data_IF_062298442124
#
_entry.id   IF_062298442124
#
_cell.length_a   1.000
_cell.length_b   1.000
_cell.length_c   1.000
_cell.angle_alpha   90.00
_cell.angle_beta   90.00
_cell.angle_gamma   90.00
#
_symmetry.space_group_name_H-M   'P 1'
#
loop_
_entity.id
_entity.type
_entity.pdbx_description
1 polymer ?
#
# COMPACT_ATOMS: atom_id res chain seq x y z
N UNK A 1 -37.04 -4.52 -7.34
CA UNK A 1 -36.40 -4.99 -6.35
C UNK A 1 -36.12 -6.91 -6.72
N UNK A 2 -34.83 -6.86 -7.88
CA UNK A 2 -34.32 -7.95 -7.87
C UNK A 2 -32.55 -8.10 -8.19
N UNK A 3 -32.16 -8.80 -7.81
CA UNK A 3 -31.23 -9.39 -8.74
C UNK A 3 -29.47 -9.29 -7.77
N UNK A 4 -29.41 -9.57 -6.16
CA UNK A 4 -27.95 -9.77 -5.62
C UNK A 4 -27.90 -11.02 -5.39
N UNK A 5 -28.42 -12.58 -5.19
CA UNK A 5 -28.59 -13.57 -4.74
C UNK A 5 -27.48 -14.42 -5.73
N UNK A 6 -27.62 -14.09 -7.08
CA UNK A 6 -27.00 -14.80 -8.19
C UNK A 6 -25.18 -14.41 -8.52
N UNK A 7 -24.54 -13.14 -7.93
CA UNK A 7 -23.43 -13.02 -8.30
C UNK A 7 -23.37 -13.41 -6.80
N UNK A 8 -23.63 -13.08 -5.56
CA UNK A 8 -22.76 -14.07 -4.16
C UNK A 8 -22.33 -15.57 -4.22
N UNK A 9 -23.58 -16.15 -4.99
CA UNK A 9 -22.89 -17.86 -5.38
C UNK A 9 -21.99 -18.09 -6.37
N UNK A 10 -21.52 -17.51 -7.27
CA UNK A 10 -21.18 -17.66 -8.24
C UNK A 10 -19.60 -17.25 -7.72
N UNK A 11 -19.27 -16.00 -6.91
CA UNK A 11 -17.99 -16.14 -6.60
C UNK A 11 -17.34 -16.98 -5.38
N UNK A 12 -18.79 -17.68 -4.38
CA UNK A 12 -18.60 -17.82 -2.94
C UNK A 12 -17.62 -19.58 -4.05
N UNK A 13 -18.63 -20.16 -5.13
CA UNK A 13 -18.26 -21.35 -6.00
C UNK A 13 -16.79 -21.34 -6.33
N UNK A 14 -16.30 -20.31 -7.36
CA UNK A 14 -14.88 -19.74 -7.74
C UNK A 14 -14.07 -19.86 -6.64
N UNK A 15 -14.17 -19.52 -5.32
CA UNK A 15 -13.49 -19.05 -4.41
C UNK A 15 -12.62 -20.81 -3.99
N UNK A 16 -13.90 -21.39 -3.41
CA UNK A 16 -13.93 -22.63 -3.24
C UNK A 16 -12.89 -23.64 -4.00
N UNK A 17 -13.56 -23.40 -5.37
CA UNK A 17 -12.53 -24.30 -6.46
C UNK A 17 -11.32 -23.54 -6.48
N UNK A 18 -10.49 -22.55 -6.23
CA UNK A 18 -9.21 -22.20 -5.88
C UNK A 18 -8.89 -22.84 -4.59
N UNK A 19 -9.73 -22.75 -3.53
CA UNK A 19 -9.49 -23.55 -2.51
C UNK A 19 -8.85 -24.77 -2.71
N UNK A 20 -9.89 -25.38 -3.10
CA UNK A 20 -9.68 -26.84 -3.16
C UNK A 20 -8.72 -27.45 -4.32
N UNK A 21 -8.34 -26.51 -5.47
CA UNK A 21 -7.43 -26.86 -6.76
C UNK A 21 -6.20 -27.05 -5.92
N UNK A 22 -5.89 -26.06 -5.23
CA UNK A 22 -4.59 -25.63 -4.34
C UNK A 22 -4.31 -26.35 -3.12
N UNK A 23 -5.04 -26.80 -2.81
CA UNK A 23 -5.16 -27.49 -1.15
C UNK A 23 -4.63 -26.57 -0.11
N UNK A 24 -5.37 -24.91 -0.17
CA UNK A 24 -4.74 -23.81 0.52
C UNK A 24 -5.62 -24.71 2.28
N UNK A 25 -4.43 -24.01 3.02
CA UNK A 25 -5.32 -24.63 4.84
C UNK A 25 -6.06 -23.33 5.06
N UNK A 26 -6.67 -24.53 5.92
CA UNK A 26 -8.26 -23.29 6.95
C UNK A 26 -7.57 -21.88 7.05
N UNK A 27 -6.97 -21.70 7.48
CA UNK A 27 -5.84 -20.03 7.98
C UNK A 27 -5.81 -19.26 6.86
N UNK A 28 -5.68 -19.99 5.88
CA UNK A 28 -5.55 -18.89 4.43
C UNK A 28 -6.92 -18.98 3.73
N UNK A 29 -7.55 -20.14 3.66
CA UNK A 29 -8.98 -19.97 3.59
C UNK A 29 -9.92 -18.80 4.24
N UNK A 30 -9.64 -19.03 5.38
CA UNK A 30 -10.17 -18.05 6.27
C UNK A 30 -10.15 -16.28 5.36
N UNK A 31 -8.74 -16.09 5.45
CA UNK A 31 -8.56 -15.06 5.34
C UNK A 31 -9.26 -14.63 3.79
N UNK A 32 -8.94 -15.27 2.39
CA UNK A 32 -9.34 -14.71 1.19
C UNK A 32 -10.75 -15.09 1.87
N UNK A 33 -11.67 -15.40 2.44
CA UNK A 33 -13.26 -15.03 2.80
C UNK A 33 -12.94 -13.49 3.19
N UNK A 34 -12.05 -13.04 4.26
CA UNK A 34 -12.70 -11.74 4.48
C UNK A 34 -12.04 -10.36 3.87
N UNK A 35 -11.50 -11.04 3.15
CA UNK A 35 -11.16 -10.18 1.73
C UNK A 35 -12.44 -9.70 0.88
N UNK A 36 -12.40 -8.01 0.70
CA UNK A 36 -13.23 -7.67 -0.46
C UNK A 36 -12.99 -7.68 -1.88
N UNK A 37 -13.84 -7.59 -2.59
CA UNK A 37 -13.91 -8.20 -4.21
C UNK A 37 -12.74 -7.64 -4.86
N UNK A 38 -12.18 -6.46 -4.71
CA UNK A 38 -10.86 -6.24 -5.60
C UNK A 38 -9.53 -6.66 -5.38
N UNK A 39 -9.30 -6.88 -3.81
CA UNK A 39 -8.33 -7.57 -2.81
C UNK A 39 -8.81 -9.09 -3.13
N UNK A 40 -9.28 -9.91 -3.19
CA UNK A 40 -9.59 -11.47 -4.04
C UNK A 40 -9.54 -11.38 -5.05
N UNK A 41 -9.76 -10.43 -6.24
CA UNK A 41 -9.86 -11.13 -7.28
C UNK A 41 -8.22 -10.71 -7.80
N UNK A 42 -7.02 -9.88 -7.27
CA UNK A 42 -5.91 -9.34 -6.91
C UNK A 42 -5.27 -10.73 -6.90
N UNK A 43 -5.49 -11.25 -5.23
CA UNK A 43 -4.72 -12.23 -4.99
C UNK A 43 -4.84 -13.55 -6.11
N UNK A 44 -6.51 -13.77 -6.31
CA UNK A 44 -6.43 -14.87 -7.08
C UNK A 44 -5.99 -15.17 -8.82
N UNK A 45 -5.78 -13.72 -8.79
CA UNK A 45 -4.60 -13.46 -10.35
C UNK A 45 -2.80 -13.92 -10.59
N UNK A 46 -2.48 -14.17 -9.06
CA UNK A 46 -1.37 -14.63 -8.98
C UNK A 46 -1.15 -16.00 -9.67
N UNK A 47 0.09 -16.63 -10.36
CA UNK A 47 0.37 -17.73 -10.63
C UNK A 47 0.91 -18.67 -9.59
N UNK A 48 -0.01 -18.86 -9.38
CA UNK A 48 0.36 -20.52 -8.50
C UNK A 48 0.92 -21.46 -8.62
N UNK A 49 0.77 -21.85 -10.22
CA UNK A 49 1.29 -23.21 -10.49
C UNK A 49 3.16 -23.70 -10.28
N UNK A 50 3.47 -22.40 -10.34
CA UNK A 50 5.11 -22.88 -9.78
C UNK A 50 5.72 -22.72 -8.42
N UNK A 51 4.59 -22.76 -7.37
CA UNK A 51 5.18 -22.35 -6.20
C UNK A 51 5.32 -23.87 -5.49
N UNK A 52 6.40 -23.64 -4.72
CA UNK A 52 6.94 -24.65 -4.22
C UNK A 52 5.75 -25.00 -2.79
N UNK A 53 5.10 -24.20 -2.40
CA UNK A 53 3.89 -24.03 -0.98
C UNK A 53 2.99 -22.42 -1.74
N UNK A 54 1.82 -23.20 -2.30
CA UNK A 54 0.58 -22.44 -2.50
C UNK A 54 -0.05 -21.90 -1.60
N UNK A 55 -0.38 -22.25 -0.16
CA UNK A 55 -0.34 -21.66 1.04
C UNK A 55 0.53 -21.07 0.98
N UNK A 56 1.62 -20.28 1.29
CA UNK A 56 2.76 -19.60 1.60
C UNK A 56 3.05 -18.75 0.66
N UNK A 57 2.45 -18.84 -0.52
CA UNK A 57 2.97 -17.50 -2.10
C UNK A 57 1.48 -17.22 -1.35
N UNK A 58 0.25 -17.09 -1.48
CA UNK A 58 -1.28 -16.62 -1.56
C UNK A 58 -1.01 -15.71 -0.27
N UNK A 59 -0.59 -16.67 1.20
CA UNK A 59 -0.16 -15.77 2.42
C UNK A 59 0.36 -14.53 2.20
N UNK A 60 1.05 -14.63 1.53
CA UNK A 60 2.11 -13.72 1.25
C UNK A 60 1.45 -12.39 0.65
N UNK A 61 1.06 -13.24 -0.62
CA UNK A 61 0.01 -11.79 -1.34
C UNK A 61 -1.24 -11.38 -0.74
N UNK A 62 -1.86 -12.00 0.23
CA UNK A 62 -2.98 -11.40 1.00
C UNK A 62 -2.10 -10.65 1.93
N UNK A 63 -1.20 -10.66 2.86
CA UNK A 63 -0.26 -9.72 3.11
C UNK A 63 -0.07 -8.58 2.46
N UNK A 64 0.61 -8.38 1.34
CA UNK A 64 0.74 -7.91 0.89
C UNK A 64 -0.41 -6.62 -0.27
N UNK A 65 -1.47 -7.73 -0.48
CA UNK A 65 -2.35 -6.39 -0.87
C UNK A 65 -3.34 -6.12 0.36
N UNK A 66 -3.35 -6.53 1.77
CA UNK A 66 -3.89 -5.88 3.16
C UNK A 66 -3.09 -4.51 3.23
N UNK A 67 -1.43 -4.97 2.98
CA UNK A 67 -0.74 -3.85 3.77
C UNK A 67 -0.45 -2.45 2.21
N UNK A 68 -1.25 -2.55 1.45
CA UNK A 68 -1.48 -1.44 0.56
C UNK A 68 -2.41 -0.16 1.44
N UNK A 69 -1.92 1.17 1.47
CA UNK A 69 -2.79 1.84 2.00
C UNK A 69 -3.82 1.94 1.27
N UNK A 70 -5.49 2.05 1.61
CA UNK A 70 -6.67 2.77 1.33
C UNK A 70 -6.20 3.87 0.51
N UNK A 71 -7.09 3.97 -0.51
CA UNK A 71 -7.03 5.20 -1.11
C UNK A 71 -7.61 6.48 -0.62
N UNK A 72 -8.04 6.31 0.33
CA UNK A 72 -8.19 7.47 1.21
C UNK A 72 -6.91 7.72 2.57
N UNK A 73 -6.70 6.61 2.98
CA UNK A 73 -5.22 6.85 3.69
C UNK A 73 -3.89 7.58 2.47
N UNK A 74 -4.26 6.65 1.24
CA UNK A 74 -3.18 7.88 0.49
C UNK A 74 -3.02 9.26 -0.01
N UNK A 75 -4.52 9.68 -0.16
CA UNK A 75 -4.89 10.31 -0.31
C UNK A 75 -4.78 11.75 1.26
N UNK A 76 -5.25 11.27 2.16
CA UNK A 76 -4.58 11.84 3.10
C UNK A 76 -3.07 11.83 3.76
N UNK A 77 -2.29 11.40 3.57
CA UNK A 77 -0.96 11.35 3.36
C UNK A 77 -0.04 12.24 2.22
N UNK A 78 -0.67 12.39 1.16
CA UNK A 78 -0.64 13.15 -0.10
C UNK A 78 -1.25 14.77 0.44
N UNK A 79 -2.20 15.07 1.22
CA UNK A 79 -2.63 16.22 2.24
C UNK A 79 -1.54 16.55 2.90
N UNK A 80 -1.48 15.94 4.07
CA UNK A 80 -0.14 15.83 5.08
C UNK A 80 1.37 16.63 4.81
N UNK A 81 1.72 15.58 3.22
CA UNK A 81 2.79 16.16 2.25
C UNK A 81 3.03 17.83 1.76
N UNK A 82 1.50 18.01 1.78
CA UNK A 82 1.07 19.75 0.58
C UNK A 82 1.34 20.77 1.70
N UNK A 83 0.51 20.33 3.17
CA UNK A 83 0.42 21.03 4.58
C UNK A 83 1.87 21.49 4.99
N UNK A 84 2.52 20.33 4.50
CA UNK A 84 4.16 20.74 5.45
C UNK A 84 4.87 21.61 4.23
N UNK A 85 4.75 21.01 3.26
CA UNK A 85 5.30 21.90 2.18
C UNK A 85 4.49 23.49 2.39
N UNK A 86 3.73 23.73 2.25
CA UNK A 86 2.91 25.28 2.11
C UNK A 86 3.28 25.84 3.70
N UNK A 87 3.24 24.89 4.70
CA UNK A 87 3.77 25.73 5.76
C UNK A 87 5.34 26.40 6.07
N UNK A 88 5.71 26.16 5.33
CA UNK A 88 7.44 26.05 5.17
C UNK A 88 7.77 27.05 4.13
N UNK A 89 6.77 27.06 3.01
CA UNK A 89 7.24 28.32 2.05
C UNK A 89 8.59 27.80 1.25
N UNK A 90 8.91 26.02 1.44
CA UNK A 90 9.90 25.84 -0.06
C UNK A 90 9.73 26.04 -1.36
N UNK A 91 11.01 26.15 -1.88
CA UNK A 91 10.72 26.35 -3.78
C UNK A 91 10.55 25.02 -4.06
N UNK A 92 10.31 25.41 -5.34
CA UNK A 92 9.29 24.06 -6.57
C UNK A 92 10.32 23.05 -6.39
N UNK A 93 11.45 23.07 -6.48
CA UNK A 93 12.40 21.84 -7.07
C UNK A 93 12.37 21.09 -5.66
N UNK A 94 12.56 21.70 -4.23
CA UNK A 94 12.40 21.03 -2.70
C UNK A 94 11.08 20.32 -2.64
N UNK A 95 9.80 21.27 -3.09
CA UNK A 95 8.71 20.81 -3.00
C UNK A 95 8.41 19.15 -4.15
N UNK A 96 8.90 19.44 -5.48
CA UNK A 96 9.20 17.95 -6.31
C UNK A 96 10.40 17.32 -5.68
N UNK A 97 11.15 17.14 -4.90
CA UNK A 97 11.94 16.12 -4.83
C UNK A 97 11.09 15.41 -3.57
N UNK A 98 10.50 16.54 -2.72
CA UNK A 98 9.60 15.59 -1.69
C UNK A 98 8.44 15.07 -1.92
N UNK A 99 7.80 15.16 -3.00
CA UNK A 99 6.90 14.73 -3.71
C UNK A 99 6.90 13.43 -4.51
N UNK A 100 8.48 12.88 -5.12
CA UNK A 100 8.26 12.15 -6.05
C UNK A 100 9.21 11.41 -4.16
N UNK A 101 9.78 11.48 -3.70
CA UNK A 101 10.07 10.56 -2.38
C UNK A 101 9.40 9.76 -1.93
N UNK A 102 10.06 8.27 -1.68
CA UNK A 102 9.26 7.73 -0.83
C UNK A 102 8.06 7.61 0.35
N UNK A 103 7.10 7.21 0.31
CA UNK A 103 6.24 7.83 1.81
C UNK A 103 7.09 7.79 2.99
N UNK A 104 8.00 6.47 3.18
CA UNK A 104 8.58 6.77 4.28
C UNK A 104 8.99 7.39 4.67
N UNK A 105 10.28 7.96 3.57
CA UNK A 105 11.10 8.58 3.26
C UNK A 105 10.38 10.36 3.96
N UNK A 106 9.37 10.64 3.09
CA UNK A 106 8.14 11.41 3.46
C UNK A 106 8.05 11.75 4.56
N UNK A 107 7.38 10.83 5.60
CA UNK A 107 7.21 10.66 6.97
C UNK A 107 8.31 11.33 7.58
N UNK A 108 9.32 10.28 7.47
CA UNK A 108 10.81 10.45 8.19
C UNK A 108 10.91 12.22 8.18
N UNK A 109 10.90 12.83 7.07
CA UNK A 109 11.09 14.16 6.71
C UNK A 109 10.38 15.23 7.71
N UNK A 110 8.72 14.94 7.68
CA UNK A 110 8.05 15.37 8.11
C UNK A 110 8.22 14.80 9.99
N UNK A 111 9.13 14.09 10.42
CA UNK A 111 8.50 14.58 11.95
C UNK A 111 9.79 15.51 12.41
N UNK A 112 10.47 16.07 11.80
CA UNK A 112 11.28 17.29 11.97
C UNK A 112 10.52 18.55 11.33
N UNK A 113 10.41 19.31 12.25
CA UNK A 113 10.40 21.05 11.59
C UNK A 113 11.16 21.42 10.90
N UNK A 114 11.03 22.46 10.46
CA UNK A 114 12.09 23.23 9.16
C UNK A 114 12.16 24.82 9.73
N UNK A 115 11.30 25.35 10.87
CA UNK A 115 10.93 26.37 11.23
C UNK A 115 12.30 27.35 12.00
N UNK A 116 13.69 26.27 12.43
CA UNK A 116 14.47 26.95 12.86
C UNK A 116 15.82 27.32 11.69
N UNK A 117 15.38 26.93 10.32
CA UNK A 117 16.09 26.94 9.75
C UNK A 117 16.64 28.33 8.70
N UNK A 118 17.61 28.70 8.47
CA UNK A 118 18.24 29.99 7.68
C UNK A 118 17.41 30.13 6.16
N UNK A 119 17.44 28.79 5.35
CA UNK A 119 16.69 28.05 4.39
C UNK A 119 16.55 27.12 4.21
N UNK A 120 15.00 26.76 4.29
CA UNK A 120 14.08 25.27 4.85
C UNK A 120 13.89 24.55 3.41
N UNK A 121 14.11 25.02 2.22
CA UNK A 121 14.25 24.48 1.04
C UNK A 121 15.90 23.62 0.84
N UNK A 122 16.56 24.14 1.14
CA UNK A 122 18.26 23.55 1.31
C UNK A 122 18.37 22.22 2.49
N UNK A 123 18.35 23.08 3.24
CA UNK A 123 17.34 21.68 4.50
C UNK A 123 16.51 20.49 4.01
N UNK A 124 15.21 20.45 3.76
CA UNK A 124 14.36 19.98 2.92
C UNK A 124 14.92 18.80 2.12
N UNK A 125 15.37 19.18 0.71
CA UNK A 125 16.49 18.55 -0.31
C UNK A 125 17.83 17.47 0.72
N UNK A 126 18.36 18.62 2.08
CA UNK A 126 19.37 17.34 2.23
C UNK A 126 18.87 16.50 3.12
N UNK A 127 17.79 16.79 3.85
CA UNK A 127 16.91 15.40 4.63
C UNK A 127 16.49 14.40 3.99
N UNK A 128 15.73 14.89 2.67
CA UNK A 128 15.26 13.73 1.70
C UNK A 128 16.68 12.92 1.11
N UNK A 129 17.32 13.10 1.02
CA UNK A 129 18.96 12.51 0.29
C UNK A 129 19.40 11.74 1.55
N UNK A 130 20.21 12.08 2.62
CA UNK A 130 19.87 11.70 3.93
C UNK A 130 19.46 10.45 4.38
N UNK A 131 18.19 10.86 4.02
CA UNK A 131 16.98 9.75 4.61
C UNK A 131 16.83 8.69 3.23
N UNK A 132 16.54 9.10 2.04
CA UNK A 132 16.55 8.05 1.02
C UNK A 132 18.19 6.89 1.18
N UNK A 133 18.83 7.51 1.03
CA UNK A 133 20.62 6.32 1.22
C UNK A 133 20.28 5.79 2.11
N UNK A 134 19.70 6.05 3.38
CA UNK A 134 20.05 5.12 4.28
C UNK A 134 18.84 4.45 4.65
N UNK A 135 17.53 4.37 3.52
CA UNK A 135 16.27 3.31 3.94
C UNK A 135 16.71 2.66 2.66
N UNK A 136 17.78 1.96 2.35
CA UNK A 136 18.36 1.19 1.82
C UNK A 136 18.77 -0.34 2.24
#
# INVERSE_FOLDING_TARGET
MCGNGSFCYVRQAYLQDFIRRWDLDDSVASQLRALNRAQLSEVMTCNIAQARNPSAMVKSRIRSVLARPSQAEFSAHQQTVEEYLARYNVDEAAQAEMRSAAPEVQLRVMEQELSNCRNPSAVLSSRIREISRGSR
#
